data_IF_551356928916
#
_entry.id   IF_551356928916
#
_cell.length_a   1.000
_cell.length_b   1.000
_cell.length_c   1.000
_cell.angle_alpha   90.00
_cell.angle_beta   90.00
_cell.angle_gamma   90.00
#
_symmetry.space_group_name_H-M   'P 1'
#
loop_
_entity.id
_entity.type
_entity.pdbx_description
1 polymer ?
#
# COMPACT_ATOMS: atom_id res chain seq x y z
N UNK A 1 -37.58 -29.49 0.26
CA UNK A 1 -35.98 -29.21 -0.39
C UNK A 1 -35.14 -30.39 0.34
N UNK A 2 -34.45 -30.32 -1.32
CA UNK A 2 -34.03 -31.80 -1.27
C UNK A 2 -32.21 -31.51 -0.70
N UNK A 3 -32.36 -33.56 -0.12
CA UNK A 3 -31.46 -33.34 0.77
C UNK A 3 -30.03 -32.48 0.48
N UNK A 4 -30.00 -32.65 -0.90
CA UNK A 4 -28.70 -31.99 -2.06
C UNK A 4 -29.07 -30.59 -1.28
N UNK A 5 -29.99 -30.07 -1.41
CA UNK A 5 -29.61 -28.58 -1.04
C UNK A 5 -29.20 -27.87 0.70
N UNK A 6 -29.90 -29.09 1.64
CA UNK A 6 -29.62 -28.70 2.66
C UNK A 6 -28.33 -28.94 3.41
N UNK A 7 -27.70 -30.29 3.11
CA UNK A 7 -25.70 -30.19 2.70
C UNK A 7 -25.15 -29.33 2.49
N UNK A 8 -25.69 -28.77 0.91
CA UNK A 8 -25.02 -27.67 0.38
C UNK A 8 -25.01 -26.32 1.32
N UNK A 9 -26.27 -26.03 1.74
CA UNK A 9 -26.50 -24.72 2.55
C UNK A 9 -25.87 -25.23 3.97
N UNK A 10 -25.73 -25.85 4.83
CA UNK A 10 -24.52 -26.02 5.90
C UNK A 10 -23.18 -26.58 5.47
N UNK A 11 -23.02 -26.96 4.58
CA UNK A 11 -21.63 -26.35 4.22
C UNK A 11 -20.96 -24.93 3.43
N UNK A 12 -22.10 -24.15 2.87
CA UNK A 12 -22.24 -22.66 2.73
C UNK A 12 -21.60 -21.75 4.20
N UNK A 13 -22.51 -22.47 4.87
CA UNK A 13 -22.68 -21.63 6.04
C UNK A 13 -21.08 -22.26 6.87
N UNK A 14 -20.98 -23.41 7.21
CA UNK A 14 -19.46 -23.92 7.82
C UNK A 14 -18.45 -23.01 7.52
N UNK A 15 -18.57 -22.80 5.59
CA UNK A 15 -17.01 -22.30 4.75
C UNK A 15 -17.54 -21.03 5.72
N UNK A 16 -18.42 -19.85 5.35
CA UNK A 16 -18.32 -18.81 6.16
C UNK A 16 -18.35 -18.36 7.30
N UNK A 17 -18.21 -19.66 8.46
CA UNK A 17 -18.01 -19.06 9.73
C UNK A 17 -16.54 -19.73 9.82
N UNK A 18 -16.00 -20.32 8.95
CA UNK A 18 -14.64 -20.82 8.86
C UNK A 18 -13.52 -19.17 8.34
N UNK A 19 -14.21 -18.85 7.38
CA UNK A 19 -13.29 -17.94 6.86
C UNK A 19 -13.60 -16.75 7.85
N UNK A 20 -14.47 -15.86 8.63
CA UNK A 20 -14.66 -15.32 9.31
C UNK A 20 -14.35 -15.48 11.11
N UNK A 21 -14.12 -16.31 11.43
CA UNK A 21 -13.72 -16.71 12.91
C UNK A 21 -12.92 -18.15 12.81
N UNK A 22 -13.08 -18.71 12.30
CA UNK A 22 -11.88 -20.14 12.18
C UNK A 22 -11.17 -19.75 11.96
N UNK A 23 -10.45 -18.76 10.60
CA UNK A 23 -9.13 -18.59 9.95
C UNK A 23 -8.33 -17.60 11.08
N UNK A 24 -9.20 -16.88 11.47
CA UNK A 24 -8.66 -15.96 12.43
C UNK A 24 -8.08 -16.32 14.14
N UNK A 25 -8.95 -17.08 14.04
CA UNK A 25 -8.82 -18.08 15.96
C UNK A 25 -7.53 -19.06 15.43
N UNK A 26 -7.19 -19.66 13.90
CA UNK A 26 -5.71 -20.45 13.92
C UNK A 26 -4.51 -19.66 13.69
N UNK A 27 -5.00 -18.59 13.08
CA UNK A 27 -3.97 -17.46 13.13
C UNK A 27 -3.70 -17.27 14.68
N UNK A 28 -4.21 -16.90 15.22
CA UNK A 28 -4.32 -16.33 16.53
C UNK A 28 -3.72 -17.62 17.49
N UNK A 29 -3.83 -18.87 17.00
CA UNK A 29 -3.40 -19.83 18.14
C UNK A 29 -2.31 -19.70 17.47
N UNK A 30 -1.67 -20.18 15.87
CA UNK A 30 -0.07 -20.27 16.07
C UNK A 30 0.37 -19.21 16.11
N UNK A 31 0.22 -18.10 16.02
CA UNK A 31 1.06 -16.88 16.76
C UNK A 31 1.48 -16.69 18.22
N UNK A 32 0.82 -17.79 18.54
CA UNK A 32 1.08 -18.17 20.17
C UNK A 32 2.22 -18.64 19.98
N UNK A 33 2.58 -19.23 18.71
CA UNK A 33 3.83 -20.48 19.17
C UNK A 33 5.08 -20.10 17.91
N UNK A 34 4.48 -18.41 17.40
CA UNK A 34 5.30 -18.24 16.52
C UNK A 34 6.74 -17.35 17.24
N UNK A 35 8.21 -17.26 16.71
CA UNK A 35 9.26 -16.85 17.44
C UNK A 35 8.70 -15.41 16.97
N UNK A 36 8.53 -14.34 17.88
CA UNK A 36 8.63 -13.10 17.41
C UNK A 36 9.88 -12.68 16.70
N UNK A 37 9.66 -12.06 15.59
CA UNK A 37 10.58 -11.81 14.45
C UNK A 37 11.55 -10.93 15.47
N UNK A 38 12.56 -11.24 16.10
CA UNK A 38 13.62 -10.43 16.98
C UNK A 38 14.01 -9.03 16.12
N UNK A 39 13.99 -8.29 16.56
CA UNK A 39 13.69 -6.84 16.56
C UNK A 39 15.66 -7.10 16.48
N UNK A 40 16.37 -7.18 15.52
CA UNK A 40 17.69 -6.89 14.71
C UNK A 40 18.08 -5.41 15.04
N UNK A 41 18.28 -4.91 16.19
CA UNK A 41 19.45 -3.90 16.41
C UNK A 41 20.32 -3.63 15.46
N UNK A 42 20.41 -2.76 14.66
CA UNK A 42 21.31 -2.07 14.31
C UNK A 42 21.65 -2.06 12.57
N UNK A 43 21.04 -0.87 11.81
CA UNK A 43 21.50 -1.04 10.97
C UNK A 43 21.39 1.23 11.52
N UNK A 44 22.65 1.86 11.26
CA UNK A 44 23.46 2.90 11.67
C UNK A 44 22.13 4.09 11.02
N UNK A 45 21.70 4.54 11.54
CA UNK A 45 20.76 5.81 11.12
C UNK A 45 21.37 6.71 9.91
N UNK A 46 21.92 6.48 9.68
CA UNK A 46 23.34 7.93 9.39
C UNK A 46 22.61 7.96 7.53
N UNK A 47 22.14 6.61 6.89
CA UNK A 47 22.12 6.89 5.63
C UNK A 47 20.68 6.14 5.18
N UNK A 48 19.37 7.73 4.55
CA UNK A 48 18.63 6.97 4.32
C UNK A 48 18.48 6.38 2.86
N UNK A 49 18.17 5.24 2.30
CA UNK A 49 18.57 4.54 1.22
C UNK A 49 17.50 5.35 -0.16
N UNK A 50 17.95 5.16 -1.10
CA UNK A 50 17.05 5.47 -2.50
C UNK A 50 15.60 5.11 -2.20
N UNK A 51 14.47 5.62 -2.70
CA UNK A 51 13.44 5.13 -2.86
C UNK A 51 12.54 5.63 -4.33
N UNK A 52 12.04 4.99 -4.61
CA UNK A 52 11.04 5.41 -5.82
C UNK A 52 9.52 5.60 -5.69
N UNK A 53 8.98 6.15 -5.57
CA UNK A 53 7.54 6.06 -5.54
C UNK A 53 6.71 6.31 -6.88
N UNK A 54 6.02 5.26 -7.08
CA UNK A 54 5.55 4.60 -8.11
C UNK A 54 3.49 4.66 -8.39
N UNK A 55 3.40 5.70 -9.48
CA UNK A 55 1.71 5.62 -9.09
C UNK A 55 1.54 5.93 -10.77
N UNK A 56 0.53 4.90 -10.83
CA UNK A 56 -0.37 5.01 -11.99
C UNK A 56 -1.88 5.50 -11.99
N UNK A 57 -2.27 6.50 -12.86
CA UNK A 57 -2.73 7.47 -13.03
C UNK A 57 -3.76 7.72 -14.26
N UNK A 58 -5.17 6.96 -13.98
CA UNK A 58 -6.58 7.44 -15.36
C UNK A 58 -7.14 8.46 -14.68
N UNK A 59 -7.72 9.09 -15.25
CA UNK A 59 -8.75 10.42 -15.05
C UNK A 59 -8.96 10.68 -13.47
N UNK A 60 -7.77 11.18 -13.11
CA UNK A 60 -7.74 11.62 -11.49
C UNK A 60 -7.32 13.49 -11.46
N UNK A 61 -8.24 13.94 -12.47
CA UNK A 61 -8.01 15.79 -12.37
C UNK A 61 -8.05 15.92 -10.96
N UNK A 62 -9.25 16.08 -10.44
CA UNK A 62 -9.70 16.09 -9.18
C UNK A 62 -9.00 16.14 -8.03
N UNK A 63 -8.01 14.98 -8.14
CA UNK A 63 -7.63 14.34 -6.53
C UNK A 63 -5.79 14.80 -7.02
N UNK A 64 -5.20 14.31 -8.20
CA UNK A 64 -3.75 14.29 -8.27
C UNK A 64 -2.90 15.23 -8.22
N UNK A 65 -3.40 16.85 -8.22
CA UNK A 65 -2.71 18.06 -7.72
C UNK A 65 -2.87 17.99 -5.83
N UNK A 66 -3.62 16.82 -5.48
CA UNK A 66 -3.07 17.51 -3.87
C UNK A 66 -2.12 16.24 -3.43
N UNK A 67 -2.74 15.38 -4.67
CA UNK A 67 -1.72 14.06 -3.96
C UNK A 67 -0.10 14.16 -4.16
N UNK A 68 0.38 15.31 -5.46
CA UNK A 68 1.64 15.66 -5.67
C UNK A 68 1.71 16.51 -4.36
N UNK A 69 1.30 17.86 -4.10
CA UNK A 69 1.68 18.58 -3.00
C UNK A 69 1.77 17.48 -1.87
N UNK A 70 0.79 16.69 -1.12
CA UNK A 70 1.24 15.97 -0.29
C UNK A 70 2.66 14.87 -0.87
N UNK A 71 2.90 14.58 -1.64
CA UNK A 71 3.97 13.85 -1.73
C UNK A 71 5.61 14.92 -1.51
N UNK A 72 5.16 15.67 -1.84
CA UNK A 72 6.16 16.85 -1.89
C UNK A 72 7.15 17.09 -0.59
N UNK A 73 5.49 16.78 0.66
CA UNK A 73 5.58 17.58 1.74
C UNK A 73 6.29 16.60 2.66
N UNK A 74 6.57 14.85 2.05
CA UNK A 74 7.62 14.17 2.75
C UNK A 74 8.56 14.62 3.43
N UNK A 75 9.22 13.95 4.55
CA UNK A 75 9.90 14.06 5.14
C UNK A 75 10.91 12.82 4.85
N UNK A 76 11.41 12.84 3.51
CA UNK A 76 12.65 12.36 3.47
C UNK A 76 13.74 13.26 2.62
N UNK A 77 14.91 12.68 2.48
CA UNK A 77 15.76 13.55 2.17
C UNK A 77 15.70 13.69 0.15
N UNK A 78 15.32 14.95 -0.01
CA UNK A 78 14.77 14.94 -1.22
C UNK A 78 15.84 14.79 -2.69
N UNK A 79 17.56 14.35 -1.88
CA UNK A 79 18.19 13.87 -3.34
C UNK A 79 17.90 12.11 -3.43
N UNK A 80 16.89 11.75 -2.44
CA UNK A 80 17.04 10.07 -1.90
C UNK A 80 15.23 9.76 -2.46
N UNK A 81 15.18 10.49 -2.99
CA UNK A 81 12.95 10.35 -3.03
C UNK A 81 13.34 10.49 -4.31
N UNK A 82 12.45 10.21 -5.83
CA UNK A 82 12.14 10.03 -6.58
C UNK A 82 10.67 9.96 -6.58
N UNK A 83 9.85 10.51 -7.60
CA UNK A 83 8.61 10.11 -7.49
C UNK A 83 8.14 10.12 -8.94
N UNK A 84 7.92 8.97 -9.73
CA UNK A 84 7.15 8.69 -11.14
C UNK A 84 5.45 8.39 -10.75
N UNK A 85 5.06 9.12 -11.46
CA UNK A 85 3.75 9.07 -12.33
C UNK A 85 3.07 8.47 -13.72
N UNK A 86 2.76 7.21 -13.76
CA UNK A 86 2.26 7.37 -15.08
C UNK A 86 0.77 7.21 -15.88
N UNK A 87 0.90 8.34 -16.17
CA UNK A 87 -1.17 8.62 -16.73
C UNK A 87 -1.08 7.78 -18.05
N UNK A 88 -2.24 6.59 -17.61
CA UNK A 88 -2.63 5.48 -18.37
C UNK A 88 -3.76 5.93 -19.22
N UNK A 89 -3.32 6.45 -20.36
CA UNK A 89 -3.99 7.30 -21.32
C UNK A 89 -5.08 7.91 -20.14
N UNK A 90 -4.73 9.22 -19.99
CA UNK A 90 -5.78 10.01 -19.66
C UNK A 90 -6.62 11.05 -20.58
N UNK A 91 -7.96 10.53 -20.54
CA UNK A 91 -8.48 11.83 -21.10
C UNK A 91 -8.87 13.17 -20.85
N UNK A 92 -8.95 13.45 -19.33
CA UNK A 92 -9.10 14.58 -18.90
C UNK A 92 -7.92 15.22 -18.28
N UNK A 93 -8.18 16.74 -17.48
CA UNK A 93 -6.87 16.84 -17.37
C UNK A 93 -5.51 16.98 -16.38
N UNK A 94 -5.74 15.17 -16.23
CA UNK A 94 -4.77 14.41 -15.13
C UNK A 94 -3.23 14.77 -15.37
N UNK A 95 -2.75 14.59 -17.00
CA UNK A 95 -1.61 14.98 -17.63
C UNK A 95 -1.28 16.26 -17.14
N UNK A 96 -2.17 16.97 -18.14
CA UNK A 96 -1.90 18.65 -17.63
C UNK A 96 -1.66 18.83 -16.33
N UNK A 97 -1.82 18.60 -15.57
CA UNK A 97 -2.02 18.98 -14.41
C UNK A 97 -0.45 17.92 -13.45
N UNK A 98 0.19 16.59 -13.48
CA UNK A 98 1.01 16.38 -13.52
C UNK A 98 2.22 17.47 -13.75
N UNK A 99 2.26 17.50 -15.49
CA UNK A 99 2.97 18.22 -16.15
C UNK A 99 3.63 19.45 -15.32
N UNK A 100 2.74 20.24 -14.41
CA UNK A 100 3.30 21.43 -13.97
C UNK A 100 4.26 21.33 -12.66
N UNK A 101 4.41 20.36 -12.41
CA UNK A 101 5.06 19.96 -11.10
C UNK A 101 6.16 19.36 -11.53
N UNK A 102 6.80 19.43 -12.67
CA UNK A 102 7.97 18.36 -13.99
C UNK A 102 8.81 19.42 -12.77
N UNK A 103 8.97 21.03 -12.82
CA UNK A 103 10.26 21.31 -12.09
C UNK A 103 10.43 21.34 -10.41
N UNK A 104 9.65 20.49 -9.62
CA UNK A 104 9.34 20.52 -8.70
C UNK A 104 9.91 18.70 -8.78
N UNK A 105 10.63 17.98 -9.80
CA UNK A 105 11.38 16.78 -9.58
C UNK A 105 10.36 15.61 -9.87
N UNK A 106 9.30 16.25 -10.02
CA UNK A 106 7.99 14.40 -10.88
C UNK A 106 8.12 14.49 -11.89
N UNK A 107 8.61 12.83 -12.02
CA UNK A 107 8.48 11.99 -13.48
C UNK A 107 7.33 11.81 -13.87
N UNK A 108 6.98 12.87 -15.47
CA UNK A 108 5.56 12.25 -15.77
C UNK A 108 5.99 11.31 -16.96
N UNK A 109 5.54 9.79 -17.19
CA UNK A 109 5.34 9.19 -17.75
C UNK A 109 3.83 9.10 -18.65
N UNK A 110 3.58 10.06 -19.83
CA UNK A 110 2.02 9.69 -20.22
C UNK A 110 2.30 8.59 -21.55
N UNK A 111 1.71 7.59 -20.82
CA UNK A 111 1.17 6.81 -21.75
C UNK A 111 -0.14 7.16 -23.05
N UNK A 112 -0.16 7.25 -24.31
CA UNK A 112 -1.38 7.61 -25.64
C UNK A 112 -2.40 7.14 -25.33
N UNK A 113 -2.44 5.39 -24.99
CA UNK A 113 -2.94 4.37 -24.98
C UNK A 113 -3.42 3.50 -23.14
N UNK A 114 -4.51 3.32 -22.83
CA UNK A 114 -4.56 2.82 -21.81
C UNK A 114 -4.10 1.15 -21.67
N UNK A 115 -3.52 1.09 -21.04
CA UNK A 115 -2.40 -0.04 -20.70
C UNK A 115 -2.99 -1.26 -19.46
N UNK A 116 -4.14 -0.33 -18.24
CA UNK A 116 -3.63 -0.85 -17.33
C UNK A 116 -2.78 -0.48 -16.26
N UNK A 117 -2.99 -0.73 -15.22
CA UNK A 117 -2.57 -0.15 -13.93
C UNK A 117 -0.73 -0.89 -13.74
N UNK A 118 -1.30 -2.20 -13.93
CA UNK A 118 -0.28 -3.43 -13.50
C UNK A 118 0.64 -3.27 -13.97
N UNK A 119 0.75 -2.96 -15.66
CA UNK A 119 1.56 -2.21 -17.00
C UNK A 119 2.01 -1.67 -16.86
N UNK A 120 1.45 -0.23 -16.73
CA UNK A 120 2.14 1.21 -15.83
C UNK A 120 3.26 1.07 -14.67
N UNK A 121 2.90 0.30 -13.85
CA UNK A 121 3.48 0.17 -12.93
C UNK A 121 4.24 -0.47 -13.04
N UNK A 122 4.67 -1.55 -13.60
CA UNK A 122 6.08 -2.24 -14.38
C UNK A 122 6.88 -1.20 -15.30
N UNK A 123 6.62 -0.60 -15.86
CA UNK A 123 6.93 0.34 -16.94
C UNK A 123 7.87 0.95 -16.25
N UNK A 124 7.39 1.81 -14.74
CA UNK A 124 7.73 2.66 -14.26
C UNK A 124 8.86 1.80 -13.01
N UNK A 125 8.95 1.24 -12.51
CA UNK A 125 9.64 0.52 -11.75
C UNK A 125 10.87 -0.20 -12.43
N UNK A 126 10.80 -0.37 -14.44
CA UNK A 126 11.94 -0.06 -14.73
C UNK A 126 12.77 0.72 -14.72
N UNK A 127 12.37 1.91 -14.31
CA UNK A 127 12.37 3.47 -14.81
C UNK A 127 13.15 4.19 -13.31
N UNK A 128 12.65 3.26 -12.25
CA UNK A 128 13.26 4.40 -11.23
C UNK A 128 14.27 3.75 -10.71
N UNK A 129 15.06 4.61 -10.27
CA UNK A 129 16.56 4.45 -9.51
C UNK A 129 16.37 3.83 -8.39
N UNK A 130 15.65 4.09 -7.06
CA UNK A 130 15.43 3.47 -6.25
C UNK A 130 15.74 1.80 -5.46
N UNK A 131 16.18 2.20 -4.66
CA UNK A 131 16.75 0.76 -3.90
C UNK A 131 15.41 -0.21 -3.70
N UNK A 132 14.02 0.59 -3.04
CA UNK A 132 13.17 0.43 -2.70
C UNK A 132 11.98 1.07 -3.55
N UNK A 133 11.17 0.28 -3.87
CA UNK A 133 9.89 0.56 -4.25
C UNK A 133 9.32 0.66 -3.52
N UNK A 134 7.73 2.18 -4.07
CA UNK A 134 6.85 2.67 -2.53
C UNK A 134 5.50 2.52 -3.98
N UNK A 135 4.84 1.57 -4.08
CA UNK A 135 3.51 1.27 -4.53
C UNK A 135 2.07 2.06 -4.16
N UNK A 136 2.03 2.91 -4.67
CA UNK A 136 0.25 3.73 -3.82
C UNK A 136 -0.38 4.67 -4.78
N UNK A 137 -1.62 4.83 -4.65
CA UNK A 137 -2.36 5.02 -5.54
C UNK A 137 -2.52 6.92 -5.67
N UNK A 138 -3.39 7.05 -6.74
CA UNK A 138 -3.26 8.68 -6.89
C UNK A 138 -4.21 9.16 -5.81
N UNK A 139 -4.59 8.60 -5.14
CA UNK A 139 -6.06 8.90 -4.13
C UNK A 139 -5.65 8.71 -2.60
N UNK A 140 -4.79 7.81 -2.24
CA UNK A 140 -4.01 7.30 -1.14
C UNK A 140 -2.96 8.63 -0.76
N UNK A 141 -3.08 9.47 0.26
CA UNK A 141 -2.58 10.19 1.05
C UNK A 141 -1.61 9.94 1.83
N UNK A 142 -0.08 10.11 2.48
CA UNK A 142 0.79 10.13 3.51
C UNK A 142 0.78 10.83 4.26
N UNK A 143 1.19 9.93 5.51
CA UNK A 143 1.55 10.68 7.00
C UNK A 143 3.24 11.33 6.09
N UNK A 144 3.27 12.49 6.78
CA UNK A 144 4.60 13.28 6.27
C UNK A 144 5.81 11.89 6.81
N UNK A 145 5.77 11.58 7.72
CA UNK A 145 6.29 9.94 7.93
C UNK A 145 6.45 8.83 7.51
N UNK A 146 5.24 8.16 6.24
CA UNK A 146 5.32 7.02 5.70
C UNK A 146 6.39 6.67 5.55
N UNK A 147 7.13 7.17 4.37
CA UNK A 147 8.05 6.79 3.40
C UNK A 147 9.61 6.07 4.50
N UNK A 148 9.64 6.71 5.74
CA UNK A 148 10.48 6.60 6.87
C UNK A 148 10.17 5.36 7.47
N UNK A 149 8.86 5.55 7.67
CA UNK A 149 8.41 4.07 8.71
C UNK A 149 8.66 2.84 8.08
N UNK A 150 8.15 2.87 6.95
CA UNK A 150 8.19 1.85 5.43
C UNK A 150 9.85 1.56 5.44
N UNK A 151 10.59 2.31 5.37
CA UNK A 151 11.72 1.65 5.21
C UNK A 151 12.70 1.44 6.75
N UNK A 152 11.82 1.93 7.74
CA UNK A 152 12.17 1.44 9.35
C UNK A 152 12.03 -0.29 9.18
N UNK A 153 10.83 -0.48 8.52
CA UNK A 153 9.98 -1.68 8.31
C UNK A 153 10.84 -3.08 7.86
N UNK A 154 11.59 -2.17 6.70
CA UNK A 154 12.53 -3.31 6.39
C UNK A 154 13.98 -3.11 7.12
N UNK A 155 14.11 -2.74 8.20
CA UNK A 155 15.71 -2.50 9.22
C UNK A 155 15.04 -3.26 10.06
N UNK A 156 13.90 -3.56 10.19
CA UNK A 156 13.54 -4.21 12.00
C UNK A 156 13.40 -6.24 11.39
N UNK A 157 13.12 -6.23 9.90
CA UNK A 157 13.29 -7.36 9.50
C UNK A 157 13.73 -7.26 8.09
N UNK A 158 15.16 -7.98 8.36
CA UNK A 158 16.18 -7.86 6.99
C UNK A 158 16.07 -8.93 6.01
N UNK A 159 15.08 -9.93 6.17
CA UNK A 159 14.77 -10.57 5.41
C UNK A 159 13.20 -10.47 4.64
N UNK A 160 12.77 -9.20 5.65
CA UNK A 160 11.26 -8.91 4.84
C UNK A 160 11.48 -7.77 2.85
N UNK A 161 10.51 -8.90 1.96
CA UNK A 161 10.18 -8.94 0.69
C UNK A 161 9.51 -7.43 0.59
N UNK A 162 8.87 -7.52 1.48
CA UNK A 162 7.61 -6.35 1.30
C UNK A 162 7.02 -6.00 2.79
N UNK A 163 7.59 -4.33 2.82
CA UNK A 163 6.54 -4.21 3.95
C UNK A 163 5.26 -3.38 3.80
N UNK A 164 4.27 -3.23 4.10
CA UNK A 164 3.08 -2.80 3.90
C UNK A 164 2.42 -1.38 5.26
N UNK A 165 2.35 -0.37 4.62
CA UNK A 165 1.44 0.49 5.18
C UNK A 165 0.36 0.54 5.94
N UNK A 166 -0.13 0.92 7.26
CA UNK A 166 -1.54 1.05 7.43
C UNK A 166 -2.41 2.06 7.00
N UNK A 167 -3.27 1.42 6.21
CA UNK A 167 -4.32 2.18 5.26
C UNK A 167 -5.40 3.02 6.58
N UNK A 168 -5.70 4.54 6.86
CA UNK A 168 -6.94 4.93 7.70
C UNK A 168 -7.39 5.59 6.73
N UNK A 169 -9.09 5.66 6.94
CA UNK A 169 -9.80 6.28 6.67
C UNK A 169 -10.57 7.39 7.77
N UNK A 170 -10.09 8.61 6.59
CA UNK A 170 -10.11 9.94 7.82
C UNK A 170 -11.95 10.52 6.71
N UNK A 171 -12.67 11.11 7.98
CA UNK A 171 -14.14 11.51 7.32
C UNK A 171 -13.40 13.31 6.63
N UNK A 172 -14.16 13.94 6.06
CA UNK A 172 -13.97 15.26 5.89
C UNK A 172 -13.84 16.29 6.74
N UNK A 173 -13.97 15.99 8.17
CA UNK A 173 -13.82 16.70 9.58
C UNK A 173 -12.28 15.96 9.69
N UNK A 174 -11.24 14.94 8.92
CA UNK A 174 -10.06 14.89 9.75
C UNK A 174 -10.09 13.85 10.87
N UNK A 175 -11.53 13.52 11.26
CA UNK A 175 -11.43 12.24 12.31
C UNK A 175 -10.98 11.20 12.01
N UNK A 176 -10.40 10.28 12.17
CA UNK A 176 -10.50 8.71 12.03
C UNK A 176 -11.41 8.15 11.92
N UNK A 177 -12.27 7.86 10.43
CA UNK A 177 -13.43 6.97 10.78
C UNK A 177 -12.87 5.53 11.23
N UNK A 178 -13.24 4.91 12.54
CA UNK A 178 -12.67 3.84 13.21
C UNK A 178 -14.01 2.94 13.02
N UNK A 179 -15.10 3.14 12.23
CA UNK A 179 -16.71 2.67 12.62
C UNK A 179 -16.91 1.18 11.36
N UNK A 180 -16.15 1.16 10.58
CA UNK A 180 -15.98 0.09 10.11
C UNK A 180 -15.67 -1.09 10.48
N UNK A 181 -16.17 -1.88 11.05
CA UNK A 181 -15.90 -3.48 11.78
C UNK A 181 -15.13 -4.40 11.09
N UNK A 182 -15.59 -4.07 10.10
CA UNK A 182 -14.50 -4.53 8.96
C UNK A 182 -13.20 -4.40 8.69
N UNK A 183 -12.70 -2.90 8.99
CA UNK A 183 -11.12 -2.58 8.54
C UNK A 183 -10.52 -2.82 9.85
N UNK A 184 -11.35 -2.95 11.36
CA UNK A 184 -10.90 -3.54 12.45
C UNK A 184 -10.39 -5.10 12.40
N UNK A 185 -11.01 -5.66 11.97
CA UNK A 185 -11.23 -7.24 11.61
C UNK A 185 -9.88 -7.04 10.50
N UNK A 186 -9.53 -6.59 9.34
CA UNK A 186 -9.07 -6.82 8.26
C UNK A 186 -7.47 -6.12 8.92
N UNK A 187 -7.62 -4.82 9.71
CA UNK A 187 -6.38 -4.64 10.68
C UNK A 187 -5.42 -5.79 11.28
N UNK A 188 -6.72 -6.14 12.27
CA UNK A 188 -6.11 -7.92 12.86
C UNK A 188 -5.21 -9.14 12.17
N UNK A 189 -6.30 -9.03 11.42
CA UNK A 189 -5.93 -10.15 10.00
C UNK A 189 -4.56 -9.77 9.74
N UNK A 190 -4.27 -8.80 9.35
CA UNK A 190 -2.86 -8.28 9.03
C UNK A 190 -1.60 -8.55 9.63
N UNK A 191 -2.44 -8.10 10.82
CA UNK A 191 -1.14 -8.00 11.98
C UNK A 191 -1.09 -9.82 12.53
N UNK A 192 -1.79 -10.57 12.41
CA UNK A 192 -2.05 -12.36 12.93
C UNK A 192 -0.88 -12.59 11.57
N UNK A 193 -1.23 -12.37 10.34
CA UNK A 193 -0.54 -12.76 9.19
C UNK A 193 1.01 -12.31 9.10
N UNK A 194 1.42 -10.88 9.65
CA UNK A 194 2.68 -10.66 9.74
C UNK A 194 3.56 -11.25 10.85
N UNK A 195 3.06 -12.12 11.60
CA UNK A 195 3.64 -13.13 12.51
C UNK A 195 4.59 -14.36 11.51
N UNK A 196 3.78 -14.74 10.30
CA UNK A 196 4.35 -15.62 9.57
C UNK A 196 5.12 -15.01 8.73
N UNK A 197 5.37 -13.62 8.56
CA UNK A 197 6.18 -13.39 7.45
C UNK A 197 5.75 -13.25 6.06
N UNK A 198 4.30 -12.99 6.13
CA UNK A 198 3.26 -12.66 4.74
C UNK A 198 2.16 -12.03 5.32
N UNK A 199 1.68 -11.34 4.26
CA UNK A 199 0.19 -10.25 4.01
C UNK A 199 -0.50 -10.75 2.88
N UNK A 200 -1.62 -11.12 3.39
CA UNK A 200 -1.86 -11.20 1.85
C UNK A 200 -2.88 -10.23 1.61
N UNK A 201 -3.02 -9.10 0.63
CA UNK A 201 -3.12 -8.07 0.10
C UNK A 201 -2.38 -6.80 0.74
N UNK A 202 -1.97 -6.21 -0.29
CA UNK A 202 -1.71 -4.72 0.41
C UNK A 202 -2.68 -3.68 -0.30
N UNK A 203 -3.20 -3.09 0.83
CA UNK A 203 -3.66 -2.00 0.29
C UNK A 203 -3.00 -1.05 -0.27
N UNK A 204 -3.29 -0.61 -1.79
CA UNK A 204 -2.31 0.90 -2.51
C UNK A 204 -2.71 1.91 -2.02
#
# INVERSE_FOLDING_TARGET
MDTLAKYSLFLSIGLLAYAYAGYPILLWLFSLFSRRISESAGISADTWPEVSIVISAHNEESVIGRRIDNLLELDYPPDRLEILIGSDGSTDRTTRIIRRYRTAGILLHDFSVRRGKANVLNDLVARGRGEYVVFTDANTFFDAHAVKELIKGFRLVPSACAVVGRLEFRTAEGTVNPDSAYWRYETVLKKLESHFGTVLGANG
#
